data_IF_403332456586
#
_entry.id   IF_403332456586
#
_cell.length_a   1.000
_cell.length_b   1.000
_cell.length_c   1.000
_cell.angle_alpha   90.00
_cell.angle_beta   90.00
_cell.angle_gamma   90.00
#
_symmetry.space_group_name_H-M   'P 1'
#
loop_
_entity.id
_entity.type
_entity.pdbx_description
1 polymer ?
#
# COMPACT_ATOMS: atom_id res chain seq x y z
N UNK A 1 -18.28 -16.51 -9.48
CA UNK A 1 -16.83 -16.43 -8.79
C UNK A 1 -17.15 -14.77 -8.13
N UNK A 2 -17.24 -14.82 -6.95
CA UNK A 2 -17.42 -13.15 -6.59
C UNK A 2 -15.46 -13.14 -6.19
N UNK A 3 -15.10 -12.59 -7.14
CA UNK A 3 -13.73 -12.19 -6.57
C UNK A 3 -13.24 -11.16 -6.19
N UNK A 4 -12.64 -11.02 -4.95
CA UNK A 4 -12.16 -9.94 -3.96
C UNK A 4 -11.66 -8.80 -4.96
N UNK A 5 -12.32 -7.73 -4.24
CA UNK A 5 -11.46 -6.68 -5.06
C UNK A 5 -9.51 -6.23 -4.15
N UNK A 6 -8.87 -5.58 -5.17
CA UNK A 6 -7.66 -5.26 -4.49
C UNK A 6 -7.48 -4.24 -4.16
N UNK A 7 -7.11 -3.45 -2.87
CA UNK A 7 -7.31 -2.38 -2.75
C UNK A 7 -5.22 -2.46 -2.70
N UNK A 8 -5.28 -1.24 -3.50
CA UNK A 8 -3.49 -0.96 -3.72
C UNK A 8 -3.33 -0.10 -2.85
N UNK A 9 -2.42 0.05 -1.98
CA UNK A 9 -2.17 0.82 -0.97
C UNK A 9 -0.51 1.26 -0.40
N UNK A 10 -0.36 2.72 -0.23
CA UNK A 10 1.23 3.18 0.42
C UNK A 10 0.91 3.91 1.68
N UNK A 11 1.75 3.74 2.39
CA UNK A 11 2.27 4.95 3.72
C UNK A 11 3.32 5.59 3.77
N UNK A 12 3.20 7.41 3.42
CA UNK A 12 4.29 7.95 4.11
C UNK A 12 4.19 7.91 5.73
N UNK A 13 5.79 8.14 6.15
CA UNK A 13 5.80 7.73 7.54
C UNK A 13 6.57 8.81 7.92
N UNK A 14 6.60 9.03 9.40
CA UNK A 14 7.79 10.22 9.78
C UNK A 14 9.55 9.09 9.99
N UNK A 15 9.61 7.80 9.59
CA UNK A 15 10.66 7.06 9.62
C UNK A 15 10.49 5.93 9.23
N UNK A 16 11.96 5.22 9.06
CA UNK A 16 12.48 3.95 8.42
C UNK A 16 11.85 2.79 8.58
N UNK A 17 11.15 2.67 10.63
CA UNK A 17 11.31 1.67 10.59
C UNK A 17 9.60 1.06 10.97
N UNK A 18 9.09 0.61 10.41
CA UNK A 18 7.80 0.43 10.55
C UNK A 18 6.91 -0.44 11.92
N UNK A 19 7.98 -0.73 13.13
CA UNK A 19 7.55 -0.74 14.11
C UNK A 19 7.36 0.12 14.85
N UNK A 20 8.22 1.35 14.77
CA UNK A 20 8.05 2.26 15.58
C UNK A 20 7.47 3.69 14.77
N UNK A 21 7.48 3.58 13.61
CA UNK A 21 7.17 5.05 12.59
C UNK A 21 5.95 5.29 12.41
N UNK A 22 5.25 6.65 12.68
CA UNK A 22 3.99 7.06 12.79
C UNK A 22 3.89 7.04 11.61
N UNK A 23 2.20 6.56 11.06
CA UNK A 23 1.93 6.95 9.68
C UNK A 23 2.19 8.41 9.60
N UNK A 24 2.16 9.26 8.19
CA UNK A 24 1.95 11.05 8.13
C UNK A 24 0.70 10.92 7.15
N UNK A 25 0.30 10.07 6.07
CA UNK A 25 -0.21 9.74 5.08
C UNK A 25 -0.33 8.53 4.96
N UNK A 26 -1.52 8.12 4.58
CA UNK A 26 -1.81 6.81 3.83
C UNK A 26 -2.98 7.02 2.53
N UNK A 27 -2.33 6.60 1.38
CA UNK A 27 -3.59 6.40 0.35
C UNK A 27 -3.62 5.41 -0.39
N UNK A 28 -4.90 4.98 -1.25
CA UNK A 28 -5.18 3.82 -1.95
C UNK A 28 -6.30 4.00 -2.98
N UNK A 29 -6.02 2.55 -3.65
CA UNK A 29 -7.17 2.95 -4.80
C UNK A 29 -7.04 1.21 -4.78
N UNK A 30 -8.55 1.13 -5.39
CA UNK A 30 -8.96 -0.42 -5.46
C UNK A 30 -9.41 -0.92 -7.17
N UNK A 31 -8.58 -2.29 -7.18
CA UNK A 31 -8.37 -2.90 -8.65
C UNK A 31 -9.25 -3.63 -8.50
N UNK A 32 -10.40 -3.92 -9.87
CA UNK A 32 -11.23 -4.36 -10.50
C UNK A 32 -10.17 -5.83 -11.03
N UNK A 33 -10.02 -6.66 -10.45
CA UNK A 33 -9.68 -8.15 -10.71
C UNK A 33 -10.21 -8.53 -12.18
N UNK A 34 -11.51 -8.43 -12.29
CA UNK A 34 -11.91 -8.66 -13.32
C UNK A 34 -11.24 -8.15 -14.38
N UNK A 35 -11.93 -6.54 -14.50
CA UNK A 35 -11.64 -5.93 -16.00
C UNK A 35 -10.22 -5.80 -15.99
N UNK A 36 -9.83 -5.73 -15.04
CA UNK A 36 -8.38 -5.11 -14.74
C UNK A 36 -7.92 -3.70 -15.06
N UNK A 37 -8.74 -3.12 -14.21
CA UNK A 37 -8.79 -1.45 -14.04
C UNK A 37 -8.59 -0.84 -12.89
N UNK A 38 -8.69 0.50 -12.40
CA UNK A 38 -8.87 0.93 -11.14
C UNK A 38 -9.89 1.26 -11.04
N UNK A 39 -11.19 0.80 -10.16
CA UNK A 39 -12.30 1.60 -10.31
C UNK A 39 -12.10 2.80 -9.86
N UNK A 40 -13.23 3.62 -10.86
CA UNK A 40 -13.22 4.81 -10.87
C UNK A 40 -13.93 5.46 -9.43
N UNK A 41 -13.29 6.78 -9.19
CA UNK A 41 -13.36 7.30 -7.82
C UNK A 41 -13.42 6.31 -6.61
N UNK A 42 -12.38 5.73 -6.72
CA UNK A 42 -11.56 4.63 -5.22
C UNK A 42 -10.54 5.20 -4.67
N UNK A 43 -10.03 6.02 -5.37
CA UNK A 43 -9.13 7.11 -4.68
C UNK A 43 -9.42 7.61 -3.03
N UNK A 44 -8.45 7.23 -2.51
CA UNK A 44 -8.47 7.80 -1.02
C UNK A 44 -7.39 7.70 -0.56
N UNK A 45 -7.31 9.14 -0.24
CA UNK A 45 -5.69 9.80 0.63
C UNK A 45 -6.29 10.27 1.78
N UNK A 46 -5.44 9.72 2.62
CA UNK A 46 -5.98 10.72 4.19
C UNK A 46 -4.51 11.14 5.20
N UNK A 47 -4.15 12.03 5.66
CA UNK A 47 -3.37 12.34 6.70
C UNK A 47 -3.50 11.82 8.24
N UNK A 48 -2.53 11.88 8.75
CA UNK A 48 -2.29 11.42 10.10
C UNK A 48 -1.25 12.49 10.40
N UNK A 49 -1.60 12.85 12.00
CA UNK A 49 -0.58 13.45 12.98
C UNK A 49 0.01 12.35 13.25
N UNK A 50 1.38 12.63 13.39
CA UNK A 50 2.28 11.79 13.80
C UNK A 50 2.13 11.16 15.22
N UNK A 51 2.36 10.44 16.17
CA UNK A 51 2.43 10.02 17.68
C UNK A 51 3.20 10.51 18.74
N UNK A 52 4.37 11.27 17.48
CA UNK A 52 4.93 11.66 18.68
C UNK A 52 4.73 13.54 18.79
N UNK A 53 4.00 13.86 18.26
CA UNK A 53 3.08 15.14 18.06
C UNK A 53 1.73 14.73 18.72
N UNK A 54 1.08 14.25 18.71
CA UNK A 54 0.35 14.01 19.38
C UNK A 54 0.31 13.77 21.31
N UNK A 55 1.56 13.63 21.14
CA UNK A 55 1.87 13.94 22.53
C UNK A 55 2.97 15.07 23.26
N UNK A 56 2.55 16.27 22.49
CA UNK A 56 3.81 17.18 22.38
C UNK A 56 5.18 17.55 22.43
N UNK A 57 5.42 16.21 21.93
CA UNK A 57 6.73 15.88 22.14
C UNK A 57 8.24 16.15 20.76
N UNK A 58 8.18 16.82 20.35
CA UNK A 58 8.33 17.62 19.05
C UNK A 58 9.84 17.98 19.13
N UNK A 59 10.58 17.45 20.54
CA UNK A 59 12.01 16.87 20.10
C UNK A 59 12.80 15.80 19.81
N UNK A 60 11.90 14.95 19.44
CA UNK A 60 12.07 13.53 18.72
C UNK A 60 12.36 12.94 17.43
N UNK A 61 12.23 14.56 17.04
CA UNK A 61 12.61 13.95 15.19
C UNK A 61 13.95 14.61 15.15
N UNK A 62 14.26 12.94 14.12
CA UNK A 62 15.73 13.32 13.67
C UNK A 62 15.68 13.97 12.26
N UNK A 63 17.12 15.04 12.65
CA UNK A 63 17.04 15.81 11.28
C UNK A 63 16.68 15.26 9.95
N UNK A 64 17.65 14.14 9.85
CA UNK A 64 17.38 13.66 8.80
C UNK A 64 15.98 13.10 7.69
N UNK A 65 15.08 12.87 8.67
CA UNK A 65 13.40 12.07 8.39
C UNK A 65 12.95 13.98 8.11
N UNK A 66 13.13 14.58 8.64
CA UNK A 66 12.11 16.05 8.51
C UNK A 66 13.27 16.68 6.95
N UNK A 67 14.69 16.53 7.14
CA UNK A 67 15.61 16.96 6.01
C UNK A 67 14.41 16.03 4.67
N UNK A 68 14.20 14.76 4.66
CA UNK A 68 13.95 13.91 3.62
C UNK A 68 12.54 14.17 3.08
N UNK A 69 11.64 14.95 4.34
CA UNK A 69 10.66 15.22 4.02
C UNK A 69 10.29 16.93 2.80
N UNK A 70 11.12 17.39 3.71
CA UNK A 70 11.27 18.69 3.21
C UNK A 70 12.00 19.04 1.79
N UNK A 71 13.08 18.25 1.43
CA UNK A 71 13.32 18.08 0.21
C UNK A 71 12.61 17.36 -0.66
N UNK A 72 11.80 16.17 -0.70
CA UNK A 72 10.58 15.76 -1.16
C UNK A 72 9.36 16.77 -1.43
N UNK A 73 8.98 17.09 -0.62
CA UNK A 73 8.37 18.34 -0.96
C UNK A 73 8.49 20.30 -1.23
N UNK A 74 9.85 19.89 -1.32
CA UNK A 74 10.52 21.35 -1.85
C UNK A 74 10.25 22.26 -0.57
N UNK A 75 9.94 22.37 0.46
CA UNK A 75 9.76 23.54 1.67
C UNK A 75 10.93 22.86 3.10
N UNK A 76 10.66 24.24 3.68
CA UNK A 76 11.49 24.32 4.57
C UNK A 76 10.71 23.05 5.75
N UNK A 77 11.71 22.61 6.79
CA UNK A 77 11.43 21.70 8.02
C UNK A 77 10.52 22.17 8.85
N UNK A 78 10.42 23.45 9.11
CA UNK A 78 9.58 24.22 10.32
C UNK A 78 8.31 24.52 9.53
N UNK A 79 7.89 24.30 8.24
CA UNK A 79 6.88 23.87 7.26
C UNK A 79 6.02 22.48 7.63
N UNK A 80 7.28 21.66 7.23
CA UNK A 80 6.72 19.92 7.49
C UNK A 80 6.01 20.05 8.39
N UNK A 81 6.55 20.33 10.44
CA UNK A 81 6.60 20.04 11.34
C UNK A 81 4.75 20.77 11.27
N UNK A 82 4.91 22.23 11.34
CA UNK A 82 3.70 22.84 10.99
C UNK A 82 2.40 22.10 10.43
N UNK A 83 2.56 21.30 9.23
CA UNK A 83 1.83 21.19 8.67
C UNK A 83 1.36 19.78 9.65
N UNK A 84 2.30 18.84 9.57
CA UNK A 84 1.48 17.79 10.51
C UNK A 84 1.00 17.74 12.11
N UNK A 85 1.44 19.13 12.55
CA UNK A 85 0.44 18.95 13.96
C UNK A 85 -0.86 20.07 13.24
N UNK A 86 -1.50 20.08 12.28
CA UNK A 86 -2.31 20.62 11.93
C UNK A 86 -3.08 19.43 11.32
N UNK A 87 -2.73 18.41 11.02
CA UNK A 87 -3.39 16.66 10.47
C UNK A 87 -4.24 16.07 11.41
N UNK A 88 -4.98 15.51 10.99
CA UNK A 88 -5.96 14.62 12.17
C UNK A 88 -5.93 13.86 12.70
N UNK A 89 -6.26 13.34 14.06
CA UNK A 89 -5.62 12.17 15.13
C UNK A 89 -5.52 11.20 14.79
N UNK A 90 -4.39 10.30 14.57
CA UNK A 90 -4.78 9.19 13.72
C UNK A 90 -5.85 8.02 14.15
N UNK A 91 -6.75 8.24 15.38
CA UNK A 91 -7.66 7.42 15.33
C UNK A 91 -9.02 7.77 14.61
N UNK A 92 -8.82 9.11 13.86
CA UNK A 92 -10.19 9.36 12.92
C UNK A 92 -9.59 9.00 11.81
N UNK A 93 -8.05 9.10 11.69
CA UNK A 93 -7.67 8.88 9.75
C UNK A 93 -7.88 7.18 9.74
N UNK A 94 -7.37 6.99 10.55
CA UNK A 94 -7.92 5.05 10.54
C UNK A 94 -8.86 4.54 10.56
N UNK A 95 -9.97 4.96 11.74
CA UNK A 95 -11.29 5.17 11.08
C UNK A 95 -11.80 5.40 10.19
N UNK A 96 -11.60 6.32 9.07
CA UNK A 96 -12.15 7.07 7.61
C UNK A 96 -10.91 5.54 6.96
N UNK A 97 -10.11 5.34 6.70
CA UNK A 97 -9.54 4.27 6.22
C UNK A 97 -10.16 2.89 6.58
N UNK A 98 -10.26 2.46 7.79
CA UNK A 98 -11.70 1.34 7.95
C UNK A 98 -12.92 1.16 7.38
N UNK A 99 -13.34 2.30 7.87
CA UNK A 99 -14.87 3.14 6.75
C UNK A 99 -14.80 2.96 5.01
N UNK A 100 -13.80 3.10 4.74
CA UNK A 100 -13.46 3.24 3.13
C UNK A 100 -12.93 1.89 2.67
N UNK A 101 -12.75 0.84 3.07
CA UNK A 101 -12.56 -0.16 2.79
C UNK A 101 -13.75 -1.51 3.01
N UNK A 102 -14.76 -0.69 3.96
CA UNK A 102 -16.00 -1.67 4.58
C UNK A 102 -16.93 -1.57 2.84
N UNK A 103 -16.79 -0.73 2.13
CA UNK A 103 -17.62 -0.48 0.87
C UNK A 103 -17.24 -1.23 -0.04
N UNK A 104 -16.33 -1.95 0.04
CA UNK A 104 -15.31 -3.03 -0.90
C UNK A 104 -15.49 -4.42 -0.13
N UNK A 105 -15.56 -4.62 0.83
CA UNK A 105 -16.65 -5.67 1.30
C UNK A 105 -17.21 -6.93 1.04
N UNK A 106 -17.05 -8.22 0.57
CA UNK A 106 -17.86 -8.45 0.18
C UNK A 106 -18.71 -9.67 1.12
N UNK A 107 -20.10 -9.55 1.72
CA UNK A 107 -20.49 -10.34 2.67
C UNK A 107 -21.51 -11.58 1.90
N UNK A 108 -21.03 -12.36 1.78
CA UNK A 108 -21.79 -14.36 1.45
C UNK A 108 -22.88 -14.10 2.67
N UNK A 109 -24.59 -13.95 1.85
CA UNK A 109 -25.44 -14.20 2.57
C UNK A 109 -25.23 -16.19 3.22
N UNK A 110 -25.05 -16.96 2.25
CA UNK A 110 -24.91 -18.00 2.60
C UNK A 110 -24.15 -18.93 4.13
N UNK A 111 -22.67 -18.08 4.26
CA UNK A 111 -21.99 -18.29 5.51
C UNK A 111 -21.45 -17.29 6.32
N UNK A 112 -21.85 -16.13 6.52
CA UNK A 112 -21.30 -15.42 7.18
C UNK A 112 -19.95 -14.94 7.22
N UNK A 113 -18.91 -15.11 5.53
CA UNK A 113 -17.88 -15.12 5.36
C UNK A 113 -17.54 -13.95 5.07
N UNK A 114 -16.60 -13.42 5.65
CA UNK A 114 -16.56 -11.81 5.67
C UNK A 114 -15.01 -11.87 4.42
N UNK A 115 -15.69 -11.62 3.01
CA UNK A 115 -14.44 -11.34 2.24
C UNK A 115 -14.05 -10.05 2.46
N UNK A 116 -12.26 -9.42 2.99
CA UNK A 116 -12.15 -8.25 3.18
C UNK A 116 -11.36 -7.96 1.51
N UNK A 117 -10.89 -6.99 0.50
CA UNK A 117 -10.00 -6.58 0.05
C UNK A 117 -8.84 -7.46 -0.03
N UNK A 118 -8.28 -7.94 -0.93
CA UNK A 118 -6.67 -8.68 -1.36
C UNK A 118 -5.56 -7.34 -0.66
N UNK A 119 -4.74 -7.40 0.24
CA UNK A 119 -3.71 -6.16 0.39
C UNK A 119 -3.04 -6.42 -1.19
N UNK A 120 -2.57 -5.14 -1.56
CA UNK A 120 -1.61 -4.93 -2.02
C UNK A 120 -0.51 -3.78 -2.34
N UNK A 121 0.20 -3.72 -2.32
CA UNK A 121 1.38 -2.74 -2.71
C UNK A 121 3.16 -2.99 -2.76
N UNK A 122 3.63 -2.25 -3.02
CA UNK A 122 5.05 -1.98 -2.91
C UNK A 122 5.84 -2.35 -1.92
N UNK A 123 6.92 -3.61 -1.91
CA UNK A 123 7.94 -3.66 -0.81
C UNK A 123 6.58 -4.28 0.60
N UNK A 124 5.08 -4.54 0.28
CA UNK A 124 4.26 -3.91 1.54
C UNK A 124 4.34 -5.22 2.82
N UNK A 125 4.94 -6.06 2.50
CA UNK A 125 5.12 -7.21 3.67
C UNK A 125 6.34 -6.72 4.55
N UNK A 126 7.05 -5.99 4.13
CA UNK A 126 8.26 -5.58 5.13
C UNK A 126 7.86 -3.98 5.75
N UNK A 127 7.04 -3.52 5.37
CA UNK A 127 7.03 -2.60 5.75
C UNK A 127 5.17 -1.87 6.18
N UNK A 128 4.45 -1.64 4.85
CA UNK A 128 3.08 -0.97 5.23
C UNK A 128 2.09 -2.03 5.88
N UNK A 129 2.31 -3.42 6.15
CA UNK A 129 1.45 -4.59 6.67
C UNK A 129 1.84 -4.10 8.07
N UNK A 130 3.15 -4.07 8.45
CA UNK A 130 3.81 -4.12 9.64
C UNK A 130 2.59 -2.82 10.61
N UNK A 131 2.75 -1.80 9.63
CA UNK A 131 1.89 -0.29 10.28
C UNK A 131 0.62 -0.81 10.12
N UNK A 132 -0.18 -1.62 9.56
CA UNK A 132 -1.13 -2.13 9.50
C UNK A 132 -1.86 -2.77 10.58
N UNK A 133 -1.00 -3.98 10.75
CA UNK A 133 -1.04 -4.77 11.97
C UNK A 133 -1.09 -3.82 13.00
N UNK A 134 -0.09 -3.07 13.36
CA UNK A 134 0.11 -2.12 14.46
C UNK A 134 -1.02 -1.25 14.74
N UNK A 135 -1.61 -0.53 14.04
CA UNK A 135 -2.76 0.58 14.22
C UNK A 135 -4.08 -0.74 14.44
N UNK A 136 -4.30 -1.94 13.79
CA UNK A 136 -5.13 -2.62 13.99
C UNK A 136 -5.31 -2.92 15.22
N UNK A 137 -4.23 -3.25 16.20
CA UNK A 137 -3.85 -3.44 17.62
C UNK A 137 -4.61 -2.51 18.26
N UNK A 138 -3.55 -1.39 17.93
CA UNK A 138 -4.16 -0.37 18.64
C UNK A 138 -5.76 0.35 18.48
N UNK A 139 -6.41 -0.25 17.65
CA UNK A 139 -7.69 0.92 17.20
C UNK A 139 -8.38 -0.55 17.46
N UNK A 140 -8.70 -1.59 18.29
CA UNK A 140 -9.20 -3.15 18.29
C UNK A 140 -9.52 -3.56 17.03
N UNK A 141 -9.48 -3.37 15.73
CA UNK A 141 -9.60 -4.08 14.49
C UNK A 141 -8.65 -5.61 14.15
N UNK A 142 -9.29 -6.24 15.30
CA UNK A 142 -8.22 -7.21 15.29
C UNK A 142 -9.14 -8.49 15.31
N UNK A 143 -8.97 -9.56 15.11
CA UNK A 143 -10.03 -10.99 15.15
C UNK A 143 -9.58 -11.51 16.54
N UNK A 144 -9.96 -12.74 16.26
CA UNK A 144 -9.80 -13.21 17.89
C UNK A 144 -8.53 -13.96 18.20
N UNK A 145 -7.62 -13.97 17.11
CA UNK A 145 -5.95 -14.51 17.33
C UNK A 145 -5.54 -13.14 17.21
N UNK A 146 -5.83 -11.99 17.76
CA UNK A 146 -5.18 -10.65 17.54
C UNK A 146 -4.34 -10.33 16.68
N UNK A 147 -4.64 -10.77 15.03
CA UNK A 147 -4.27 -10.48 14.17
C UNK A 147 -5.60 -9.48 13.35
N UNK A 148 -4.68 -8.60 12.59
CA UNK A 148 -6.05 -7.54 11.71
C UNK A 148 -7.04 -8.14 11.26
N UNK A 149 -8.01 -7.67 10.95
CA UNK A 149 -9.38 -8.08 10.66
C UNK A 149 -9.80 -7.53 9.52
N UNK A 150 -9.11 -6.32 8.64
CA UNK A 150 -8.97 -5.18 7.46
C UNK A 150 -8.86 -6.04 6.39
N UNK A 151 -7.92 -6.65 6.61
CA UNK A 151 -7.29 -7.61 5.17
C UNK A 151 -7.26 -9.10 5.72
N UNK A 152 -7.41 -9.44 4.28
CA UNK A 152 -7.25 -11.31 4.84
C UNK A 152 -5.91 -11.46 4.84
N UNK A 153 -5.17 -11.83 6.21
CA UNK A 153 -3.40 -12.37 6.04
C UNK A 153 -2.73 -13.11 4.93
N UNK A 154 -3.53 -14.07 4.25
CA UNK A 154 -2.97 -15.14 3.47
C UNK A 154 -3.06 -14.26 1.99
N UNK A 155 -4.13 -13.83 1.99
CA UNK A 155 -4.10 -13.31 0.21
C UNK A 155 -3.42 -11.71 -0.10
N UNK A 156 -2.34 -11.30 -0.01
CA UNK A 156 -1.37 -10.83 -0.12
C UNK A 156 -0.79 -10.04 -1.52
N UNK A 157 -0.46 -9.20 -2.09
CA UNK A 157 0.09 -9.20 -3.08
C UNK A 157 1.39 -8.40 -2.91
N UNK A 158 2.09 -8.77 -2.74
CA UNK A 158 3.65 -7.87 -2.63
C UNK A 158 4.17 -7.68 -4.24
N UNK A 159 4.32 -6.60 -4.75
CA UNK A 159 4.00 -5.96 -6.34
C UNK A 159 5.69 -6.39 -6.69
N UNK A 160 6.76 -5.70 -5.50
CA UNK A 160 7.93 -5.64 -5.65
C UNK A 160 8.68 -7.59 -5.90
N UNK A 161 7.73 -8.39 -5.47
CA UNK A 161 8.06 -9.76 -5.75
C UNK A 161 7.93 -10.54 -6.91
N UNK A 162 6.65 -9.65 -7.15
CA UNK A 162 6.18 -9.89 -9.19
C UNK A 162 6.89 -8.90 -9.74
N UNK A 163 7.21 -8.30 -9.29
CA UNK A 163 9.00 -7.80 -10.34
C UNK A 163 9.96 -8.57 -9.95
N UNK A 164 10.60 -8.94 -9.08
CA UNK A 164 11.43 -9.91 -8.74
C UNK A 164 11.72 -10.93 -9.23
N UNK A 165 10.69 -11.59 -9.52
CA UNK A 165 10.02 -12.90 -10.28
C UNK A 165 10.38 -13.00 -11.78
N UNK A 166 9.98 -11.84 -12.54
CA UNK A 166 9.82 -11.83 -13.80
C UNK A 166 11.14 -10.63 -14.12
N UNK A 167 12.41 -10.66 -13.41
CA UNK A 167 13.36 -9.66 -13.64
C UNK A 167 14.56 -10.48 -12.91
N UNK A 168 14.54 -11.35 -12.52
CA UNK A 168 15.61 -12.32 -11.50
C UNK A 168 16.83 -12.76 -12.33
N UNK A 169 16.35 -13.24 -13.67
CA UNK A 169 17.51 -13.59 -14.40
C UNK A 169 18.07 -12.79 -15.44
N UNK A 170 17.51 -11.65 -15.39
CA UNK A 170 17.71 -10.69 -16.41
C UNK A 170 18.70 -9.53 -15.45
N UNK A 171 19.42 -8.46 -16.37
CA UNK A 171 20.34 -7.39 -16.10
C UNK A 171 19.55 -6.11 -16.35
N UNK A 172 18.02 -6.27 -16.99
CA UNK A 172 17.31 -5.23 -17.30
C UNK A 172 17.54 -4.03 -16.23
N UNK A 173 16.82 -4.49 -15.22
CA UNK A 173 16.79 -3.65 -13.97
C UNK A 173 17.89 -3.53 -12.92
N UNK A 174 18.43 -2.40 -13.26
CA UNK A 174 19.58 -2.04 -11.73
C UNK A 174 19.45 -1.85 -10.61
N UNK A 175 18.22 -2.27 -10.21
CA UNK A 175 17.86 -2.30 -8.82
C UNK A 175 16.13 -2.73 -8.51
N UNK A 176 15.46 -2.64 -7.78
CA UNK A 176 13.93 -3.07 -7.54
C UNK A 176 13.26 -1.95 -7.15
N UNK A 177 13.61 -0.94 -7.03
CA UNK A 177 12.98 0.10 -6.13
C UNK A 177 12.32 0.32 -7.28
N UNK A 178 11.16 1.03 -6.50
CA UNK A 178 9.27 1.78 -6.99
C UNK A 178 10.23 2.22 -8.46
N UNK A 179 11.47 3.15 -8.00
CA UNK A 179 11.61 4.36 -9.29
C UNK A 179 12.43 4.13 -10.21
N UNK A 180 13.48 2.67 -10.34
CA UNK A 180 13.95 2.12 -11.19
C UNK A 180 12.98 1.13 -12.02
N UNK A 181 12.13 1.15 -11.43
CA UNK A 181 11.03 0.39 -12.15
C UNK A 181 10.24 0.89 -13.04
N UNK A 182 9.71 1.88 -12.54
CA UNK A 182 8.95 3.23 -13.19
C UNK A 182 9.43 3.61 -14.47
N UNK A 183 10.81 3.76 -14.18
CA UNK A 183 11.56 4.29 -15.46
C UNK A 183 11.81 3.37 -16.38
N UNK A 184 11.73 2.21 -16.04
CA UNK A 184 11.81 1.07 -16.80
C UNK A 184 10.63 0.51 -17.50
N UNK A 185 9.23 0.49 -17.06
CA UNK A 185 7.89 0.74 -17.61
C UNK A 185 7.51 1.90 -18.25
N UNK A 186 8.37 2.95 -18.36
CA UNK A 186 7.68 3.97 -19.37
C UNK A 186 6.81 4.80 -17.91
N UNK A 187 6.85 4.54 -17.01
CA UNK A 187 5.97 5.35 -15.90
C UNK A 187 6.41 6.75 -15.41
N UNK A 188 5.78 7.80 -15.60
CA UNK A 188 6.07 8.62 -14.87
C UNK A 188 6.74 8.96 -13.53
N UNK A 189 7.67 9.74 -13.23
CA UNK A 189 8.30 9.97 -11.91
C UNK A 189 7.50 11.00 -11.34
N UNK A 190 6.82 11.89 -12.24
CA UNK A 190 6.29 13.19 -11.80
C UNK A 190 4.94 13.11 -10.21
N UNK A 191 6.04 13.36 -9.11
CA UNK A 191 4.78 13.20 -8.17
C UNK A 191 5.02 11.68 -6.99
N UNK A 192 6.41 11.23 -7.38
CA UNK A 192 6.76 10.72 -6.87
C UNK A 192 6.93 10.94 -5.40
N UNK A 193 6.64 9.64 -4.13
CA UNK A 193 6.62 9.97 -2.77
C UNK A 193 5.82 10.76 -2.55
N UNK A 194 4.69 10.64 -3.43
CA UNK A 194 3.25 11.12 -3.01
C UNK A 194 2.96 9.77 -2.05
N UNK A 195 2.27 9.37 -1.54
CA UNK A 195 1.12 7.67 -1.13
C UNK A 195 0.28 7.64 -2.12
N UNK A 196 -0.30 8.87 -2.96
CA UNK A 196 -1.54 8.69 -3.82
C UNK A 196 -1.22 8.01 -4.89
N UNK A 197 -0.01 8.67 -5.65
CA UNK A 197 0.55 8.46 -6.79
C UNK A 197 1.19 7.38 -6.83
N UNK A 198 2.18 6.97 -5.80
CA UNK A 198 3.13 5.90 -5.40
C UNK A 198 1.62 4.69 -5.13
N UNK A 199 0.66 4.84 -4.95
CA UNK A 199 -0.65 3.45 -4.94
C UNK A 199 -0.77 3.42 -6.12
N UNK A 200 -1.20 4.40 -7.10
CA UNK A 200 -1.77 4.55 -8.53
C UNK A 200 -0.44 3.50 -9.10
N UNK A 201 0.10 4.19 -9.05
CA UNK A 201 1.36 3.53 -9.94
C UNK A 201 1.60 2.08 -10.12
N UNK A 202 1.92 1.67 -8.28
CA UNK A 202 1.57 0.48 -8.26
C UNK A 202 0.66 -0.60 -8.79
N UNK A 203 -0.89 0.17 -8.74
CA UNK A 203 -1.69 -0.08 -9.39
C UNK A 203 -1.80 -0.30 -10.60
N UNK A 204 -1.51 0.58 -11.84
CA UNK A 204 -1.00 0.17 -12.83
C UNK A 204 -0.31 -0.98 -13.12
N UNK A 205 1.30 -1.09 -11.99
CA UNK A 205 1.72 -2.15 -12.73
C UNK A 205 1.43 -3.61 -12.63
N UNK A 206 0.81 -3.70 -10.82
CA UNK A 206 -0.10 -5.05 -10.50
C UNK A 206 -1.00 -5.02 -11.97
N UNK A 207 -1.55 -4.40 -12.26
CA UNK A 207 -2.42 -4.44 -13.96
C UNK A 207 -1.56 -5.15 -14.84
N UNK A 208 -0.66 -4.39 -15.33
CA UNK A 208 0.25 -4.91 -16.13
C UNK A 208 0.76 -6.53 -15.98
N UNK A 209 1.17 -7.03 -15.09
CA UNK A 209 1.43 -8.45 -14.23
C UNK A 209 0.58 -8.91 -14.41
N UNK A 210 -0.92 -8.61 -13.91
CA UNK A 210 -2.11 -9.78 -13.89
C UNK A 210 -2.64 -9.88 -15.77
N UNK A 211 -2.30 -8.62 -16.50
CA UNK A 211 -2.60 -9.00 -18.00
C UNK A 211 -1.72 -10.35 -18.90
N UNK A 212 -0.02 -9.60 -18.18
CA UNK A 212 1.01 -10.52 -19.06
C UNK A 212 0.76 -12.14 -18.09
N UNK A 213 0.57 -12.21 -16.92
CA UNK A 213 -0.06 -13.88 -16.34
C UNK A 213 -1.40 -14.33 -16.81
N UNK A 214 -2.11 -13.48 -17.16
CA UNK A 214 -3.72 -13.87 -18.10
C UNK A 214 -2.89 -14.53 -19.76
N UNK A 215 -2.12 -13.44 -20.03
CA UNK A 215 -1.82 -14.16 -21.56
C UNK A 215 -0.82 -15.08 -21.71
N UNK A 216 0.04 -15.15 -20.72
CA UNK A 216 0.85 -16.57 -20.86
C UNK A 216 -0.06 -17.57 -20.39
N UNK A 217 -1.06 -17.47 -19.32
CA UNK A 217 -1.79 -18.71 -18.62
C UNK A 217 -2.92 -19.49 -19.57
N UNK A 218 -3.44 -18.56 -20.36
CA UNK A 218 -4.16 -18.78 -21.57
C UNK A 218 -3.76 -19.61 -22.57
N UNK A 219 -1.90 -19.53 -23.01
CA UNK A 219 -1.56 -20.59 -24.03
C UNK A 219 -0.70 -21.54 -23.31
N UNK A 220 -0.58 -21.31 -22.11
CA UNK A 220 0.11 -22.72 -21.55
C UNK A 220 -0.59 -23.35 -20.92
N UNK A 221 -0.32 -24.66 -20.56
CA UNK A 221 -1.80 -25.59 -19.79
C UNK A 221 -0.71 -26.25 -19.16
N UNK A 222 -0.50 -25.90 -17.35
CA UNK A 222 0.83 -26.45 -16.48
C UNK A 222 0.48 -27.96 -16.68
N UNK A 223 -0.55 -28.30 -16.51
CA UNK A 223 -0.59 -30.54 -16.79
C UNK A 223 0.70 -30.74 -17.99
N UNK A 224 0.97 -30.16 -18.68
CA UNK A 224 2.02 -30.44 -20.00
C UNK A 224 3.61 -29.53 -19.93
N UNK A 225 3.35 -28.69 -19.05
CA UNK A 225 4.44 -27.71 -19.31
C UNK A 225 5.31 -27.77 -18.74
N UNK A 226 5.65 -28.91 -17.99
CA UNK A 226 6.68 -29.22 -17.01
C UNK A 226 7.33 -31.03 -17.27
N UNK A 227 6.50 -31.82 -18.59
CA UNK A 227 7.11 -32.78 -18.91
C UNK A 227 7.79 -32.94 -20.01
N UNK A 228 8.87 -32.09 -20.34
CA UNK A 228 10.00 -32.18 -21.17
C UNK A 228 11.03 -32.31 -20.43
#
# INVERSE_FOLDING_TARGET
MNYNKICVFDFETDGSNPIECSPVQLSAVIVDPIKLEIIPKSEFNILFKPEVLEKDNEYQYTTDILDFHARVRNCAKEEILSQWKNYPQQDQSWKMFVSYLDKYHTRSSKKSQFSAPIAAGYNIHRFDLKIIDRLSKKYDNVNKENSTNIFYPRDVIDIMNLVFYWFEHSSDLKSYSLDTVREYFGISKDGAHDALKDAEDCAELLIRFLKLHRSVSSRVKFQNSFLN
#
